data_IF_270080102942
#
_entry.id   IF_270080102942
#
_cell.length_a   1.000
_cell.length_b   1.000
_cell.length_c   1.000
_cell.angle_alpha   90.00
_cell.angle_beta   90.00
_cell.angle_gamma   90.00
#
_symmetry.space_group_name_H-M   'P 1'
#
loop_
_entity.id
_entity.type
_entity.pdbx_description
1 polymer ?
#
# COMPACT_ATOMS: atom_id res chain seq x y z
N UNK A 1 -14.11 13.50 -0.91
CA UNK A 1 -14.45 12.25 0.54
C UNK A 1 -12.79 12.85 0.74
N UNK A 2 -13.18 12.23 2.26
CA UNK A 2 -11.99 11.99 3.03
C UNK A 2 -11.73 10.60 3.33
N UNK A 3 -10.81 10.00 3.43
CA UNK A 3 -10.19 8.76 3.33
C UNK A 3 -8.98 8.72 4.58
N UNK A 4 -8.94 7.60 5.49
CA UNK A 4 -7.70 7.16 6.21
C UNK A 4 -6.82 6.11 5.41
N UNK A 5 -5.70 6.71 5.28
CA UNK A 5 -4.28 5.96 5.11
C UNK A 5 -4.35 4.60 6.09
N UNK A 6 -4.47 3.29 5.97
CA UNK A 6 -3.86 2.41 7.05
C UNK A 6 -3.02 1.85 6.90
N UNK A 7 -1.54 1.62 7.82
CA UNK A 7 -0.66 1.31 7.50
C UNK A 7 -0.69 0.06 8.65
N UNK A 8 -0.47 -1.29 7.80
CA UNK A 8 -0.56 -2.09 8.98
C UNK A 8 0.96 -3.27 8.76
N UNK A 9 1.66 -3.16 9.95
CA UNK A 9 3.18 -3.35 9.46
C UNK A 9 3.34 -5.05 10.13
N UNK A 10 3.70 -5.56 9.24
CA UNK A 10 3.64 -7.18 9.42
C UNK A 10 5.39 -7.85 9.05
N UNK A 11 5.84 -9.21 9.05
CA UNK A 11 6.63 -10.04 8.28
C UNK A 11 6.36 -10.00 6.64
N UNK A 12 7.34 -10.59 5.79
CA UNK A 12 7.39 -10.57 4.34
C UNK A 12 6.21 -11.84 4.66
N UNK A 13 6.97 -13.36 5.25
CA UNK A 13 5.67 -14.28 4.98
C UNK A 13 4.95 -14.53 5.18
N UNK A 14 4.27 -12.75 6.07
CA UNK A 14 2.83 -13.38 6.54
C UNK A 14 1.96 -12.36 5.77
N UNK A 15 2.44 -11.29 4.82
CA UNK A 15 1.67 -10.56 4.13
C UNK A 15 0.61 -10.96 3.30
N UNK A 16 1.02 -12.14 2.94
CA UNK A 16 -0.38 -13.25 2.10
C UNK A 16 -1.14 -13.40 2.51
N UNK A 17 -1.07 -14.09 3.62
CA UNK A 17 -2.32 -14.41 4.99
C UNK A 17 -3.04 -13.32 5.94
N UNK A 18 -1.94 -11.96 5.91
CA UNK A 18 -2.82 -10.94 6.72
C UNK A 18 -3.58 -10.50 5.65
N UNK A 19 -3.27 -10.33 3.72
CA UNK A 19 -4.32 -9.22 3.19
C UNK A 19 -5.54 -10.45 3.06
N UNK A 20 -5.27 -11.40 2.77
CA UNK A 20 -6.38 -12.35 2.78
C UNK A 20 -7.46 -12.10 4.03
N UNK A 21 -6.54 -11.99 5.28
CA UNK A 21 -8.17 -11.44 5.78
C UNK A 21 -8.57 -10.24 6.35
N UNK A 22 -7.74 -9.65 5.98
CA UNK A 22 -8.06 -8.07 5.71
C UNK A 22 -9.43 -7.69 4.21
N UNK A 23 -8.59 -9.08 3.61
CA UNK A 23 -9.65 -9.31 2.57
C UNK A 23 -11.62 -9.72 2.84
N UNK A 24 -11.30 -10.63 3.83
CA UNK A 24 -12.40 -11.45 4.27
C UNK A 24 -13.21 -9.96 5.54
N UNK A 25 -12.50 -9.38 6.20
CA UNK A 25 -12.86 -7.71 6.51
C UNK A 25 -13.80 -6.70 5.43
N UNK A 26 -14.00 -7.06 4.41
CA UNK A 26 -13.76 -5.97 3.43
C UNK A 26 -12.98 -5.10 2.93
N UNK A 27 -11.75 -5.23 3.16
CA UNK A 27 -10.49 -4.58 2.58
C UNK A 27 -10.43 -5.00 1.28
N UNK A 28 -10.64 -4.24 -0.41
CA UNK A 28 -10.21 -4.76 -1.16
C UNK A 28 -9.38 -3.95 -2.13
N UNK A 29 -8.67 -3.28 -1.16
CA UNK A 29 -7.12 -2.44 -2.28
C UNK A 29 -6.08 -2.14 -0.81
N UNK A 30 -5.08 -2.76 -1.73
CA UNK A 30 -3.65 -3.23 -1.14
C UNK A 30 -2.83 -2.64 -2.12
N UNK A 31 -1.68 -2.03 -1.29
CA UNK A 31 -0.14 -1.43 -1.36
C UNK A 31 0.49 -2.27 -0.46
N UNK A 32 1.20 -3.30 -0.87
CA UNK A 32 1.71 -3.90 -0.39
C UNK A 32 3.53 -3.56 -0.53
N UNK A 33 4.08 -3.02 0.91
CA UNK A 33 5.67 -2.38 0.96
C UNK A 33 6.24 -4.02 1.53
N UNK A 34 6.82 -4.41 0.70
CA UNK A 34 7.83 -5.97 1.09
C UNK A 34 9.05 -5.87 0.36
N UNK A 35 10.10 -5.81 1.27
CA UNK A 35 11.16 -5.69 0.66
C UNK A 35 12.38 -6.82 0.36
N UNK A 36 11.40 -7.72 0.60
CA UNK A 36 11.61 -9.24 0.07
C UNK A 36 10.93 -9.54 -1.40
N UNK A 37 10.23 -9.38 -1.63
CA UNK A 37 9.13 -8.86 -2.60
C UNK A 37 9.84 -8.44 -3.94
N UNK A 38 10.38 -6.87 -3.70
CA UNK A 38 10.65 -6.03 -4.51
C UNK A 38 12.07 -6.43 -4.52
N UNK A 39 12.69 -7.27 -4.16
CA UNK A 39 14.33 -7.76 -4.42
C UNK A 39 14.06 -9.05 -5.33
N UNK A 40 12.98 -10.13 -5.10
CA UNK A 40 13.23 -10.52 -5.94
C UNK A 40 12.79 -10.28 -7.54
N UNK A 41 11.91 -9.06 -7.33
CA UNK A 41 11.60 -8.60 -8.44
C UNK A 41 12.84 -7.81 -9.30
N UNK A 42 13.25 -7.54 -8.29
CA UNK A 42 14.86 -6.67 -9.15
C UNK A 42 15.86 -8.07 -9.84
N UNK A 43 15.63 -9.23 -8.83
CA UNK A 43 17.03 -10.35 -9.49
C UNK A 43 16.15 -10.94 -10.81
N UNK A 44 14.91 -11.13 -11.02
CA UNK A 44 14.47 -12.10 -11.74
C UNK A 44 13.72 -10.75 -12.88
N UNK A 45 14.73 -11.51 -14.15
CA UNK A 45 14.95 -10.08 -15.43
C UNK A 45 14.12 -10.37 -16.43
N UNK A 46 13.04 -11.70 -16.03
CA UNK A 46 11.65 -12.41 -17.60
C UNK A 46 11.07 -11.25 -17.94
N UNK A 47 11.16 -10.34 -17.33
CA UNK A 47 9.99 -9.48 -17.74
C UNK A 47 10.87 -8.02 -18.52
N UNK A 48 12.08 -7.88 -18.90
CA UNK A 48 12.82 -7.28 -19.59
C UNK A 48 12.87 -6.16 -19.73
N UNK A 49 12.93 -5.72 -18.37
CA UNK A 49 12.98 -4.08 -18.10
C UNK A 49 14.51 -4.10 -18.35
N UNK A 50 14.37 -2.27 -18.99
CA UNK A 50 15.73 -1.75 -19.66
C UNK A 50 15.69 -0.56 -18.26
N UNK A 51 14.78 -0.23 -17.45
CA UNK A 51 15.28 0.95 -16.43
C UNK A 51 14.42 0.76 -15.27
N UNK A 52 14.77 0.41 -13.93
CA UNK A 52 14.04 0.97 -12.97
C UNK A 52 14.30 2.33 -12.33
N UNK A 53 13.67 3.20 -12.01
CA UNK A 53 13.71 4.23 -10.75
C UNK A 53 14.65 4.22 -10.07
N UNK A 54 15.92 4.71 -9.84
CA UNK A 54 16.31 5.00 -8.57
C UNK A 54 15.75 5.23 -7.18
N UNK A 55 15.13 6.19 -7.54
CA UNK A 55 13.81 6.77 -6.57
C UNK A 55 13.36 5.34 -6.02
N UNK A 56 12.91 4.45 -6.39
CA UNK A 56 12.52 2.96 -6.08
C UNK A 56 13.09 2.17 -5.41
N UNK A 57 14.61 2.69 -4.72
CA UNK A 57 15.15 1.49 -4.33
C UNK A 57 15.53 1.72 -2.55
N UNK A 58 14.83 3.06 -2.32
CA UNK A 58 14.11 3.09 -0.86
C UNK A 58 12.76 1.85 -0.07
N UNK A 59 12.44 1.44 -1.37
CA UNK A 59 11.78 -0.02 -1.26
C UNK A 59 12.57 -0.63 -0.13
N UNK A 60 13.54 -1.18 -0.66
CA UNK A 60 14.37 -2.46 0.03
C UNK A 60 14.70 -2.05 1.38
N UNK A 61 14.80 -1.00 1.92
CA UNK A 61 14.78 -0.32 3.59
C UNK A 61 13.65 -0.38 4.25
N UNK A 62 11.99 -0.43 3.75
CA UNK A 62 11.08 -0.19 4.45
C UNK A 62 10.91 -0.93 5.21
N UNK A 63 10.15 -1.16 6.22
CA UNK A 63 9.66 -2.32 7.02
C UNK A 63 8.58 -2.84 6.28
N UNK A 64 8.43 -4.33 6.42
CA UNK A 64 7.20 -4.89 5.23
C UNK A 64 5.82 -4.26 6.25
N UNK A 65 4.57 -3.61 5.59
CA UNK A 65 3.53 -2.92 5.80
C UNK A 65 2.33 -3.24 4.77
N UNK A 66 1.35 -3.24 4.76
CA UNK A 66 0.39 -3.62 3.74
C UNK A 66 -0.81 -1.73 4.26
N UNK A 67 -0.34 -0.83 3.37
CA UNK A 67 -1.16 0.44 3.34
C UNK A 67 -3.10 -0.23 2.54
N UNK A 68 -3.57 -0.21 3.23
CA UNK A 68 -5.63 0.11 2.81
C UNK A 68 -5.97 1.29 2.93
N UNK A 69 -7.26 1.59 2.49
CA UNK A 69 -7.71 2.84 2.29
C UNK A 69 -9.25 2.46 2.80
N UNK A 70 -9.60 3.59 3.94
CA UNK A 70 -10.88 3.31 4.63
C UNK A 70 -11.31 4.95 4.53
N UNK A 71 -13.13 4.81 4.02
CA UNK A 71 -13.79 6.16 4.01
C UNK A 71 -13.45 6.85 5.40
N UNK A 72 -13.74 8.40 5.72
CA UNK A 72 -13.46 8.61 7.41
C UNK A 72 -15.31 8.78 7.11
N UNK A 73 -15.65 7.80 7.50
CA UNK A 73 -17.38 7.87 8.06
C UNK A 73 -17.36 6.95 8.61
N UNK A 74 -18.90 6.46 9.24
CA UNK A 74 -19.46 5.70 10.04
C UNK A 74 -18.74 4.36 9.76
N UNK A 75 -18.87 3.96 8.76
CA UNK A 75 -18.62 2.79 7.87
C UNK A 75 -17.48 2.12 8.14
N UNK A 76 -16.72 3.23 7.32
CA UNK A 76 -14.75 3.15 7.55
C UNK A 76 -14.35 3.23 9.36
N UNK A 77 -15.50 3.53 10.11
CA UNK A 77 -14.77 3.41 11.36
C UNK A 77 -15.09 2.02 12.50
N UNK A 78 -16.49 1.23 11.62
CA UNK A 78 -16.79 0.52 11.96
C UNK A 78 -15.59 -1.15 11.27
N UNK A 79 -15.14 -0.85 10.12
CA UNK A 79 -14.27 -1.41 9.42
C UNK A 79 -12.91 -1.01 10.41
N UNK A 80 -12.53 -0.01 10.85
CA UNK A 80 -11.23 -0.20 11.58
C UNK A 80 -11.56 -0.57 12.86
N UNK A 81 -12.25 -0.59 13.51
CA UNK A 81 -13.17 -1.53 14.64
C UNK A 81 -13.03 -3.07 14.72
N UNK A 82 -13.15 -3.50 13.58
CA UNK A 82 -13.01 -4.54 13.05
C UNK A 82 -11.85 -5.15 12.86
N UNK A 83 -11.33 -4.39 11.91
CA UNK A 83 -9.71 -4.51 12.15
C UNK A 83 -8.70 -4.81 13.53
N UNK A 84 -8.86 -3.56 14.02
CA UNK A 84 -8.35 -4.14 15.49
C UNK A 84 -8.81 -4.94 16.44
N UNK A 85 -10.23 -5.58 16.42
CA UNK A 85 -10.29 -6.88 16.82
C UNK A 85 -9.92 -8.30 16.21
N UNK A 86 -9.54 -8.42 15.27
CA UNK A 86 -8.72 -9.06 14.32
C UNK A 86 -7.38 -9.36 14.50
N UNK A 87 -6.67 -7.72 14.67
CA UNK A 87 -4.94 -7.72 14.54
C UNK A 87 -5.13 -8.18 16.25
N UNK A 88 -5.21 -7.73 17.00
CA UNK A 88 -5.47 -8.61 18.75
C UNK A 88 -5.67 -9.84 18.30
N UNK A 89 -7.13 -10.52 18.12
CA UNK A 89 -7.02 -11.88 18.03
C UNK A 89 -5.87 -12.64 17.74
N UNK A 90 -5.40 -12.03 16.27
CA UNK A 90 -3.62 -12.92 15.57
C UNK A 90 -2.74 -12.80 16.74
N UNK A 91 -2.33 -11.52 17.01
CA UNK A 91 -1.27 -11.21 18.17
C UNK A 91 -1.57 -11.98 19.50
N UNK A 92 -2.76 -12.51 19.75
CA UNK A 92 -2.91 -13.31 21.13
C UNK A 92 -2.43 -15.10 20.79
N UNK A 93 -2.91 -15.34 19.14
CA UNK A 93 -2.29 -16.72 19.25
C UNK A 93 -1.27 -16.25 18.27
N UNK A 94 -0.13 -15.69 18.14
CA UNK A 94 0.67 -15.59 17.45
C UNK A 94 1.91 -15.83 18.36
N UNK A 95 2.29 -17.13 18.70
CA UNK A 95 2.78 -17.94 19.41
C UNK A 95 4.55 -18.24 18.84
N UNK A 96 4.66 -17.93 17.82
CA UNK A 96 6.12 -17.74 16.83
C UNK A 96 6.51 -16.83 16.56
N UNK A 97 5.84 -15.64 16.86
CA UNK A 97 6.07 -14.26 15.67
C UNK A 97 6.13 -14.27 14.72
N UNK A 98 4.88 -15.05 14.18
CA UNK A 98 4.85 -15.08 12.48
C UNK A 98 4.26 -13.94 11.36
N UNK A 99 4.02 -13.32 12.72
CA UNK A 99 2.45 -11.73 11.87
C UNK A 99 3.89 -10.82 12.28
N UNK A 100 4.62 -10.98 13.24
CA UNK A 100 5.46 -9.81 13.37
C UNK A 100 4.72 -8.68 14.43
N UNK A 101 4.70 -7.50 14.15
CA UNK A 101 4.33 -6.09 15.49
C UNK A 101 2.94 -6.18 14.83
N UNK A 102 2.64 -6.52 13.92
CA UNK A 102 1.20 -6.22 13.31
C UNK A 102 0.66 -4.74 14.33
N UNK A 103 1.50 -3.62 13.96
CA UNK A 103 1.10 -2.41 14.19
C UNK A 103 0.70 -1.78 13.18
N UNK A 104 -0.46 -0.31 13.91
CA UNK A 104 -1.19 0.43 13.03
C UNK A 104 -0.77 1.89 13.22
N UNK A 105 -0.49 2.14 11.66
CA UNK A 105 -0.46 3.27 11.51
C UNK A 105 -1.56 4.21 10.71
N UNK A 106 -2.18 5.14 11.10
CA UNK A 106 -3.33 5.82 10.55
C UNK A 106 -3.03 7.47 10.25
N UNK A 107 -3.30 7.46 9.00
CA UNK A 107 -3.02 8.85 8.46
C UNK A 107 -4.34 9.63 7.56
N UNK A 108 -4.63 10.67 7.72
CA UNK A 108 -5.74 11.08 7.13
C UNK A 108 -5.41 12.09 5.67
N UNK A 109 -5.98 11.47 4.44
CA UNK A 109 -5.65 11.67 3.42
C UNK A 109 -6.82 12.30 2.50
N UNK A 110 -6.78 13.40 2.06
CA UNK A 110 -8.23 14.45 1.19
C UNK A 110 -8.31 13.61 -0.39
N UNK A 111 -9.24 13.60 -0.58
CA UNK A 111 -9.18 12.95 -1.83
C UNK A 111 -9.11 13.68 -3.07
N UNK A 112 -9.31 15.30 -2.93
CA UNK A 112 -8.44 16.62 -3.89
C UNK A 112 -7.32 16.57 -3.80
N UNK A 113 -6.44 15.81 -3.01
CA UNK A 113 -4.76 15.61 -3.16
C UNK A 113 -4.48 14.99 -3.94
N UNK A 114 -5.07 13.58 -4.77
CA UNK A 114 -5.28 12.47 -5.11
C UNK A 114 -5.46 12.85 -6.70
N UNK A 115 -6.96 13.59 -6.81
CA UNK A 115 -7.72 13.78 -8.11
C UNK A 115 -6.55 15.14 -8.43
N UNK A 116 -5.71 15.95 -7.92
CA UNK A 116 -5.11 16.91 -8.97
C UNK A 116 -3.60 17.15 -8.38
N UNK A 117 -3.09 15.98 -7.80
CA UNK A 117 -1.66 16.04 -7.06
C UNK A 117 -0.13 15.85 -8.56
N UNK A 118 -1.17 15.02 -9.43
CA UNK A 118 -0.62 14.50 -10.31
C UNK A 118 -0.67 15.55 -11.77
N UNK A 119 -1.36 16.34 -11.74
CA UNK A 119 -1.11 17.50 -12.68
C UNK A 119 -0.32 18.44 -12.85
N UNK A 120 0.67 18.49 -11.19
CA UNK A 120 1.66 19.06 -10.98
C UNK A 120 2.89 18.68 -11.78
N UNK A 121 2.64 16.88 -11.53
CA UNK A 121 4.49 16.53 -12.39
C UNK A 121 3.71 16.21 -13.63
N UNK A 122 2.63 16.11 -14.50
CA UNK A 122 2.12 16.37 -16.24
C UNK A 122 2.71 17.31 -16.64
N UNK A 123 3.57 17.90 -17.31
CA UNK A 123 3.60 18.50 -18.30
C UNK A 123 3.32 18.25 -19.78
N UNK A 124 2.49 19.37 -20.51
CA UNK A 124 2.06 19.74 -21.92
C UNK A 124 3.53 18.77 -22.60
N UNK A 125 3.28 17.93 -23.63
CA UNK A 125 4.40 17.68 -24.10
C UNK A 125 4.18 17.72 -25.85
N UNK A 126 4.89 17.53 -26.91
CA UNK A 126 4.67 17.95 -28.07
C UNK A 126 5.14 16.69 -28.42
N UNK A 127 4.55 16.02 -29.44
CA UNK A 127 4.52 14.94 -30.58
C UNK A 127 5.06 15.11 -32.18
N UNK A 128 6.07 15.37 -32.51
CA UNK A 128 6.49 16.14 -33.34
C UNK A 128 6.05 17.83 -33.53
N UNK A 129 5.29 18.05 -35.02
CA UNK A 129 4.97 19.44 -34.98
C UNK A 129 3.93 19.76 -34.84
N UNK A 130 3.18 18.99 -34.94
CA UNK A 130 1.54 19.17 -35.09
C UNK A 130 0.49 18.58 -33.91
N UNK A 131 1.30 17.32 -32.86
CA UNK A 131 0.34 17.16 -31.47
C UNK A 131 1.01 17.36 -30.43
N UNK A 132 0.14 17.89 -29.89
CA UNK A 132 0.52 18.38 -28.36
C UNK A 132 -0.68 17.62 -27.38
N UNK A 133 0.13 16.60 -26.35
CA UNK A 133 -0.41 15.84 -25.83
C UNK A 133 -0.67 16.79 -24.59
N UNK A 134 -1.72 16.53 -23.88
CA UNK A 134 -2.45 17.75 -22.38
C UNK A 134 -3.06 16.76 -21.80
N UNK A 135 -3.22 16.90 -20.60
CA UNK A 135 -3.84 15.94 -19.47
C UNK A 135 -5.40 16.52 -19.81
#
# INVERSE_FOLDING_TARGET
MQFKQVDIYTESEAVQILTMRLSELGFNGFIIHDPADFEEFLENKEYNWDYVDDSLMGLKTVKPHITCYVQDNEQGAEMLSALKGTLDELKENDRDGFYGSLDVEIDCVREEDWANNWKQYYKPFTVGDKLIVKP
#
